data_IF_721154545619
#
_entry.id   IF_721154545619
#
_cell.length_a   1.000
_cell.length_b   1.000
_cell.length_c   1.000
_cell.angle_alpha   90.00
_cell.angle_beta   90.00
_cell.angle_gamma   90.00
#
_symmetry.space_group_name_H-M   'P 1'
#
loop_
_entity.id
_entity.type
_entity.pdbx_description
1 polymer ?
#
# COMPACT_ATOMS: atom_id res chain seq x y z
N UNK A 1 22.08 -3.72 -17.96
CA UNK A 1 21.14 -2.99 -18.61
C UNK A 1 20.75 -1.69 -16.99
N UNK A 2 19.87 -1.15 -17.95
CA UNK A 2 19.56 0.22 -16.71
C UNK A 2 18.65 0.30 -15.20
N UNK A 3 18.42 0.96 -14.60
CA UNK A 3 17.51 0.72 -13.69
C UNK A 3 15.95 0.94 -14.10
N UNK A 4 15.91 1.69 -14.83
CA UNK A 4 14.54 1.93 -15.07
C UNK A 4 13.96 0.93 -15.95
N UNK A 5 14.70 0.34 -17.11
CA UNK A 5 14.16 -0.69 -18.05
C UNK A 5 14.22 -2.38 -16.93
N UNK A 6 15.11 -2.52 -15.87
CA UNK A 6 14.74 -3.25 -14.97
C UNK A 6 13.07 -3.12 -13.98
N UNK A 7 13.02 -1.99 -13.66
CA UNK A 7 11.78 -1.42 -13.35
C UNK A 7 10.29 -1.75 -14.17
N UNK A 8 10.58 -1.27 -15.38
CA UNK A 8 9.45 -1.70 -16.51
C UNK A 8 9.41 -3.09 -16.69
N UNK A 9 10.53 -3.96 -16.90
CA UNK A 9 9.77 -5.32 -16.82
C UNK A 9 9.31 -5.61 -15.49
N UNK A 10 9.82 -5.50 -13.86
CA UNK A 10 8.93 -5.91 -12.63
C UNK A 10 7.56 -5.38 -13.14
N UNK A 11 7.56 -4.63 -13.59
CA UNK A 11 5.78 -3.68 -13.85
C UNK A 11 5.06 -4.36 -15.21
N UNK A 12 6.10 -4.84 -15.81
CA UNK A 12 5.15 -5.57 -16.62
C UNK A 12 5.36 -6.93 -16.40
N UNK A 13 6.03 -7.95 -15.78
CA UNK A 13 5.28 -8.55 -15.11
C UNK A 13 4.40 -9.15 -14.15
N UNK A 14 4.24 -8.39 -13.56
CA UNK A 14 3.23 -7.50 -12.18
C UNK A 14 1.86 -7.46 -13.29
N UNK A 15 1.59 -6.84 -14.35
CA UNK A 15 0.80 -6.58 -14.94
C UNK A 15 0.20 -7.77 -15.91
N UNK A 16 1.27 -8.95 -16.43
CA UNK A 16 0.74 -10.08 -16.60
C UNK A 16 0.26 -11.18 -15.94
N UNK A 17 0.82 -10.80 -14.51
CA UNK A 17 -0.26 -11.79 -13.49
C UNK A 17 -1.43 -10.90 -13.10
N UNK A 18 -1.91 -9.82 -13.16
CA UNK A 18 -2.67 -8.67 -12.94
C UNK A 18 -3.44 -9.35 -14.30
N UNK A 19 -3.24 -9.57 -15.17
CA UNK A 19 -3.81 -9.59 -16.61
C UNK A 19 -4.51 -11.23 -16.66
N UNK A 20 -3.83 -12.21 -16.15
CA UNK A 20 -3.95 -13.26 -15.48
C UNK A 20 -5.33 -13.17 -14.45
N UNK A 21 -5.11 -12.61 -13.81
CA UNK A 21 -6.08 -12.12 -12.97
C UNK A 21 -7.05 -11.45 -12.81
N UNK A 22 -7.99 -10.45 -13.57
CA UNK A 22 -8.17 -9.14 -13.49
C UNK A 22 -9.32 -9.04 -11.90
N UNK A 23 -9.53 -10.50 -11.36
CA UNK A 23 -10.16 -10.08 -9.99
C UNK A 23 -9.47 -9.64 -8.88
N UNK A 24 -8.05 -9.85 -9.30
CA UNK A 24 -7.39 -9.05 -8.16
C UNK A 24 -7.37 -7.48 -7.56
N UNK A 25 -7.92 -7.00 -8.51
CA UNK A 25 -8.25 -5.36 -8.77
C UNK A 25 -9.88 -5.05 -7.54
N UNK A 26 -9.98 -6.33 -7.76
CA UNK A 26 -11.49 -6.32 -6.17
C UNK A 26 -10.76 -6.04 -4.93
N UNK A 27 -9.96 -6.42 -4.87
CA UNK A 27 -9.33 -6.43 -3.07
C UNK A 27 -8.91 -4.55 -3.06
N UNK A 28 -8.20 -3.88 -3.80
CA UNK A 28 -8.09 -2.52 -3.44
C UNK A 28 -9.65 -1.72 -3.55
N UNK A 29 -10.49 -2.47 -4.79
CA UNK A 29 -11.85 -1.55 -4.71
C UNK A 29 -12.52 -1.85 -3.54
N UNK A 30 -12.71 -2.77 -2.77
CA UNK A 30 -13.39 -3.45 -1.67
C UNK A 30 -12.19 -2.75 -0.38
N UNK A 31 -11.47 -2.65 -0.56
CA UNK A 31 -10.11 -1.74 0.54
C UNK A 31 -10.64 -0.30 0.37
N UNK A 32 -11.08 0.25 -0.44
CA UNK A 32 -11.41 1.47 -0.64
C UNK A 32 -12.40 2.06 -0.47
N UNK A 33 -13.98 0.87 -0.35
CA UNK A 33 -15.00 0.80 -0.40
C UNK A 33 -14.88 0.77 1.38
N UNK A 34 -14.69 0.10 2.02
CA UNK A 34 -14.53 -0.30 3.72
C UNK A 34 -14.13 0.36 4.46
N UNK A 35 -13.18 1.13 3.67
CA UNK A 35 -12.42 2.73 4.58
C UNK A 35 -13.19 4.00 4.20
N UNK A 36 -13.68 3.75 2.98
CA UNK A 36 -14.77 5.30 2.98
C UNK A 36 -16.15 4.80 3.95
N UNK A 37 -16.90 4.05 3.69
CA UNK A 37 -17.69 3.34 4.83
C UNK A 37 -17.65 3.96 6.47
N UNK A 38 -15.99 2.84 6.79
CA UNK A 38 -16.06 3.25 7.80
C UNK A 38 -15.26 4.81 8.37
N UNK A 39 -14.77 5.14 7.48
CA UNK A 39 -14.79 6.90 7.44
C UNK A 39 -15.68 7.47 8.16
N UNK A 40 -16.93 6.97 7.22
CA UNK A 40 -18.12 8.01 7.47
C UNK A 40 -18.69 7.55 8.64
N UNK A 41 -18.67 5.93 8.96
CA UNK A 41 -19.00 5.83 10.53
C UNK A 41 -18.47 6.69 11.90
N UNK A 42 -17.29 6.93 11.67
CA UNK A 42 -16.35 7.50 12.01
C UNK A 42 -16.77 9.11 12.42
N UNK A 43 -16.54 9.96 11.63
CA UNK A 43 -16.66 11.09 10.90
C UNK A 43 -18.00 11.75 11.05
N UNK A 44 -19.02 11.07 10.82
CA UNK A 44 -20.48 11.82 10.58
C UNK A 44 -20.63 12.34 11.99
N UNK A 45 -20.67 10.69 12.56
CA UNK A 45 -20.93 11.06 14.63
C UNK A 45 -19.98 12.50 14.99
N UNK A 46 -18.70 12.43 14.86
CA UNK A 46 -17.55 13.46 15.38
C UNK A 46 -18.13 14.73 15.10
N UNK A 47 -18.57 15.17 13.77
CA UNK A 47 -18.52 16.04 13.00
C UNK A 47 -20.15 16.94 13.82
N UNK A 48 -21.13 15.80 14.24
CA UNK A 48 -22.20 16.55 14.65
C UNK A 48 -21.77 16.62 16.17
N UNK A 49 -21.13 15.64 17.00
CA UNK A 49 -20.43 16.49 18.30
C UNK A 49 -19.81 17.52 18.28
N UNK A 50 -18.92 17.85 17.18
CA UNK A 50 -18.14 18.93 17.62
C UNK A 50 -18.76 20.00 16.89
N UNK A 51 -20.18 20.32 16.43
CA UNK A 51 -21.17 21.61 16.51
C UNK A 51 -22.04 21.50 17.64
N UNK A 52 -22.26 20.84 18.83
CA UNK A 52 -22.84 20.89 19.32
C UNK A 52 -21.83 22.00 20.33
N UNK A 53 -23.31 22.91 20.95
CA UNK A 53 -22.52 23.96 21.89
C UNK A 53 -22.71 23.83 22.96
N UNK A 54 -21.90 22.48 23.57
CA UNK A 54 -21.54 21.68 24.78
C UNK A 54 -20.65 22.60 25.29
N UNK A 55 -20.86 23.09 26.63
CA UNK A 55 -19.32 23.30 27.85
C UNK A 55 -18.65 22.58 28.00
N UNK A 56 -18.81 21.19 27.94
CA UNK A 56 -17.52 20.66 27.94
C UNK A 56 -16.42 20.10 26.74
N UNK A 57 -15.73 20.20 27.30
CA UNK A 57 -14.43 20.45 25.92
C UNK A 57 -14.81 18.85 25.46
N UNK A 58 -14.90 18.72 24.33
CA UNK A 58 -15.24 17.62 23.64
C UNK A 58 -14.24 16.94 23.57
N UNK A 59 -13.12 17.22 23.49
CA UNK A 59 -11.87 16.59 23.02
C UNK A 59 -11.64 15.14 23.85
N UNK A 60 -11.88 15.20 25.15
CA UNK A 60 -11.97 13.97 25.37
C UNK A 60 -12.56 12.77 25.01
N UNK A 61 -13.70 13.13 24.33
CA UNK A 61 -14.59 11.82 23.36
C UNK A 61 -13.66 11.88 21.75
N UNK A 62 -13.59 13.27 21.15
CA UNK A 62 -13.48 13.13 20.11
C UNK A 62 -11.71 12.11 19.65
N UNK A 63 -10.82 12.50 20.88
CA UNK A 63 -9.63 11.83 21.01
C UNK A 63 -9.36 10.41 20.60
N UNK A 64 -9.95 10.04 21.51
CA UNK A 64 -10.08 8.33 21.51
C UNK A 64 -11.08 7.99 20.64
N UNK A 65 -11.77 8.74 19.89
CA UNK A 65 -12.70 8.32 18.71
C UNK A 65 -11.74 8.43 17.44
N UNK A 66 -10.92 9.35 17.06
CA UNK A 66 -10.25 9.83 15.95
C UNK A 66 -9.01 8.54 16.34
N UNK A 67 -8.57 8.30 17.44
CA UNK A 67 -7.63 7.23 17.41
C UNK A 67 -8.04 6.09 17.04
N UNK A 68 -9.00 5.56 17.79
CA UNK A 68 -9.54 4.51 17.22
C UNK A 68 -10.01 4.52 15.75
N UNK A 69 -10.82 5.07 14.83
CA UNK A 69 -10.42 5.33 13.36
C UNK A 69 -9.63 5.14 13.00
N UNK A 70 -8.78 6.24 13.66
CA UNK A 70 -6.99 5.90 12.80
C UNK A 70 -6.48 4.15 12.37
N UNK A 71 -7.14 3.79 13.61
CA UNK A 71 -6.51 2.31 13.89
C UNK A 71 -7.41 1.15 13.56
N UNK A 72 -8.71 1.83 13.17
CA UNK A 72 -9.64 0.88 12.47
C UNK A 72 -9.42 1.15 10.84
N UNK A 73 -8.95 2.23 10.23
CA UNK A 73 -9.00 2.46 8.87
C UNK A 73 -7.09 2.05 8.54
N UNK A 74 -6.45 1.72 9.46
CA UNK A 74 -5.01 1.76 9.11
C UNK A 74 -5.23 -0.35 8.95
N UNK A 75 -6.23 -1.01 10.14
CA UNK A 75 -6.13 -2.12 10.09
C UNK A 75 -6.93 -2.76 8.68
N UNK A 76 -8.09 -2.29 8.35
CA UNK A 76 -8.63 -2.15 6.87
C UNK A 76 -7.67 -2.16 5.39
N UNK A 77 -7.09 -1.20 5.45
CA UNK A 77 -5.46 -1.12 4.42
C UNK A 77 -4.75 -2.47 4.47
N UNK A 78 -4.34 -2.59 6.02
CA UNK A 78 -3.61 -3.74 6.22
C UNK A 78 -4.45 -5.32 5.39
N UNK A 79 -5.48 -5.20 6.24
CA UNK A 79 -6.02 -6.63 6.29
C UNK A 79 -6.53 -6.55 4.19
N UNK A 80 -6.87 -5.98 3.67
CA UNK A 80 -7.08 -5.81 1.92
C UNK A 80 -5.63 -6.42 1.29
N UNK A 81 -4.47 -5.72 1.59
CA UNK A 81 -3.04 -5.89 1.42
C UNK A 81 -2.78 -6.76 1.21
N UNK A 82 -2.62 -7.49 3.06
CA UNK A 82 -2.93 -8.92 3.27
C UNK A 82 -3.56 -10.05 2.12
N UNK A 83 -4.85 -9.61 1.83
CA UNK A 83 -5.34 -10.36 1.08
C UNK A 83 -4.81 -10.59 -0.25
N UNK A 84 -4.63 -9.34 -1.09
CA UNK A 84 -4.06 -9.31 -2.10
C UNK A 84 -2.29 -10.16 -2.28
N UNK A 85 -1.58 -10.04 -1.19
CA UNK A 85 -0.49 -10.74 -1.11
C UNK A 85 -0.62 -12.29 -1.27
N UNK A 86 -1.60 -12.40 -0.56
CA UNK A 86 -2.03 -13.83 -0.40
C UNK A 86 -2.46 -14.54 -1.31
N UNK A 87 -3.33 -13.91 -2.41
CA UNK A 87 -3.92 -14.34 -4.12
C UNK A 87 -2.77 -13.74 -5.08
N UNK A 88 -1.99 -12.81 -4.74
CA UNK A 88 -0.63 -13.27 -5.78
C UNK A 88 0.28 -14.01 -5.14
N UNK A 89 0.33 -14.88 -4.17
CA UNK A 89 0.77 -16.07 -3.90
C UNK A 89 0.67 -17.15 -3.94
N UNK A 90 -0.97 -17.22 -3.71
CA UNK A 90 -1.23 -18.64 -4.87
C UNK A 90 -1.57 -18.60 -6.06
N UNK A 91 -1.53 -17.49 -6.89
CA UNK A 91 -1.34 -17.46 -8.60
C UNK A 91 0.36 -17.79 -8.66
N UNK A 92 1.08 -17.23 -7.80
CA UNK A 92 2.53 -17.47 -8.29
C UNK A 92 3.36 -18.72 -8.01
N UNK A 93 2.37 -19.32 -7.28
CA UNK A 93 2.71 -21.32 -6.57
C UNK A 93 1.90 -21.67 -7.88
N UNK A 94 1.58 -21.28 -9.03
CA UNK A 94 0.30 -22.07 -10.34
C UNK A 94 -0.95 -21.81 -9.95
N UNK A 95 -1.18 -21.96 -9.09
CA UNK A 95 -2.85 -21.89 -8.73
C UNK A 95 -3.89 -20.90 -9.07
N UNK A 96 -5.20 -20.85 -8.49
CA UNK A 96 -6.27 -20.00 -9.07
C UNK A 96 -6.70 -18.93 -8.01
N UNK A 97 -6.25 -17.71 -7.85
CA UNK A 97 -6.70 -16.74 -7.03
C UNK A 97 -8.17 -16.52 -7.21
N UNK A 98 -9.18 -16.32 -5.94
CA UNK A 98 -10.08 -16.45 -6.04
C UNK A 98 -10.57 -14.83 -5.03
N UNK A 99 -11.25 -13.85 -5.64
CA UNK A 99 -11.69 -13.13 -4.15
C UNK A 99 -11.90 -13.51 -2.62
N UNK A 100 -12.74 -14.73 -2.87
CA UNK A 100 -12.78 -15.41 -1.65
C UNK A 100 -11.53 -16.54 -1.36
N UNK A 101 -10.85 -16.63 -2.09
CA UNK A 101 -9.64 -17.05 -1.70
C UNK A 101 -8.51 -16.24 -0.92
N UNK A 102 -8.97 -15.05 -1.75
CA UNK A 102 -8.03 -14.21 -1.13
C UNK A 102 -8.31 -13.70 0.56
N UNK A 103 -9.37 -13.17 0.50
CA UNK A 103 -10.10 -12.99 2.24
C UNK A 103 -10.28 -14.29 2.84
N UNK A 104 -10.48 -14.88 2.77
CA UNK A 104 -9.84 -16.24 3.59
C UNK A 104 -8.45 -16.62 4.82
N UNK A 105 -8.12 -16.36 3.06
CA UNK A 105 -6.21 -15.96 3.39
C UNK A 105 -6.02 -15.12 4.35
N UNK A 106 -6.20 -13.89 4.13
CA UNK A 106 -6.43 -12.79 5.32
C UNK A 106 -7.26 -12.94 6.66
N UNK A 107 -8.15 -13.49 6.21
CA UNK A 107 -9.06 -13.65 7.60
C UNK A 107 -8.57 -15.07 8.73
N UNK A 108 -7.71 -15.55 8.24
CA UNK A 108 -6.69 -16.40 9.01
C UNK A 108 -5.80 -15.95 9.60
N UNK A 109 -5.25 -15.13 9.26
CA UNK A 109 -4.08 -14.09 9.79
C UNK A 109 -4.38 -12.95 10.23
N UNK A 110 -5.67 -12.51 10.48
CA UNK A 110 -6.41 -11.65 11.41
C UNK A 110 -5.81 -11.22 12.50
N UNK A 111 -5.51 -12.05 13.39
CA UNK A 111 -4.87 -11.88 14.71
C UNK A 111 -3.29 -11.04 14.68
N UNK A 112 -3.06 -11.85 13.54
CA UNK A 112 -1.75 -11.12 13.88
C UNK A 112 -1.71 -9.90 12.77
N UNK A 113 -2.18 -9.87 11.85
CA UNK A 113 -2.22 -8.42 10.98
C UNK A 113 -2.73 -7.37 12.53
N UNK A 114 -3.35 -7.70 13.33
CA UNK A 114 -3.85 -6.29 13.89
C UNK A 114 -2.95 -6.18 14.97
N UNK A 115 -2.00 -6.30 15.75
CA UNK A 115 -0.64 -6.04 16.32
C UNK A 115 0.02 -5.22 15.11
N UNK A 116 0.36 -5.88 13.85
CA UNK A 116 0.79 -5.09 13.17
C UNK A 116 0.39 -3.93 12.76
N UNK A 117 -0.88 -3.89 12.72
CA UNK A 117 -2.07 -2.35 12.22
C UNK A 117 -1.47 -1.41 13.33
N UNK A 118 -1.50 -1.70 14.38
CA UNK A 118 -1.33 -0.78 15.78
C UNK A 118 0.35 -0.32 15.69
N UNK A 119 1.38 -1.05 15.57
CA UNK A 119 2.63 -0.77 15.65
C UNK A 119 2.73 0.26 13.85
N UNK A 120 2.37 -0.29 12.91
CA UNK A 120 2.44 0.49 12.01
C UNK A 120 1.72 1.92 11.91
N UNK A 121 0.32 1.85 12.37
CA UNK A 121 -0.15 3.35 12.60
C UNK A 121 0.41 4.07 13.91
N UNK A 122 0.68 3.57 14.65
CA UNK A 122 1.90 4.76 15.77
C UNK A 122 2.94 4.79 15.47
N UNK A 123 3.71 4.15 14.65
CA UNK A 123 4.76 4.63 14.06
C UNK A 123 4.71 6.21 12.87
N UNK A 124 3.61 5.40 11.92
CA UNK A 124 3.03 6.66 10.97
C UNK A 124 2.51 7.63 12.07
N UNK A 125 1.89 7.74 13.03
CA UNK A 125 1.35 8.99 14.20
C UNK A 125 2.63 9.95 14.46
N UNK A 126 3.79 8.76 14.94
CA UNK A 126 5.02 9.77 15.77
C UNK A 126 5.59 10.45 14.57
N UNK A 127 5.91 9.51 13.43
CA UNK A 127 6.61 10.38 12.28
C UNK A 127 6.01 11.68 12.34
N UNK A 128 5.36 11.51 11.73
CA UNK A 128 3.77 12.70 11.66
C UNK A 128 3.63 13.98 12.88
N UNK A 129 3.63 13.42 13.57
CA UNK A 129 3.61 14.23 14.85
C UNK A 129 5.06 14.93 15.05
N UNK A 130 6.59 14.33 14.78
CA UNK A 130 7.66 14.72 14.45
C UNK A 130 7.62 16.16 13.22
N UNK A 131 7.05 15.38 12.06
CA UNK A 131 7.49 16.14 11.14
C UNK A 131 6.62 17.74 11.23
N UNK A 132 5.51 17.90 11.88
CA UNK A 132 4.33 18.81 12.21
C UNK A 132 5.63 19.95 13.13
N UNK A 133 6.33 19.34 13.73
CA UNK A 133 7.13 20.32 15.10
C UNK A 133 8.29 20.39 14.61
N UNK A 134 8.74 19.47 13.61
CA UNK A 134 10.16 20.33 12.69
C UNK A 134 9.76 21.14 11.66
N UNK A 135 11.27 22.00 12.18
CA UNK A 135 11.54 23.42 11.00
C UNK A 135 11.95 22.29 10.21
N UNK A 136 12.99 23.11 8.71
CA UNK A 136 13.06 22.72 7.50
C UNK A 136 14.11 21.19 7.48
N UNK A 137 14.90 21.12 8.06
CA UNK A 137 16.01 20.20 8.57
C UNK A 137 15.24 19.30 9.29
N UNK A 138 14.44 18.92 10.28
CA UNK A 138 13.70 18.15 10.86
C UNK A 138 12.45 17.22 9.50
N UNK A 139 12.50 18.39 9.16
CA UNK A 139 11.43 17.32 7.67
C UNK A 139 12.25 16.77 7.09
N UNK A 140 13.38 16.81 6.39
CA UNK A 140 14.64 16.36 6.03
C UNK A 140 14.82 15.19 6.75
N UNK A 141 15.08 14.83 7.91
CA UNK A 141 15.58 13.81 8.72
C UNK A 141 14.41 12.59 8.91
N UNK A 142 13.02 13.53 9.48
CA UNK A 142 11.85 12.52 9.40
C UNK A 142 11.48 11.99 7.97
N UNK A 143 11.41 12.63 6.81
CA UNK A 143 11.53 11.87 5.46
C UNK A 143 12.42 10.69 5.29
N UNK A 144 13.87 11.20 5.68
CA UNK A 144 14.54 9.69 5.55
C UNK A 144 14.48 8.73 6.35
N UNK A 145 13.86 9.59 7.87
CA UNK A 145 13.47 8.08 9.18
C UNK A 145 12.23 7.22 8.18
N UNK A 146 11.28 8.11 7.50
CA UNK A 146 9.94 7.28 6.99
C UNK A 146 10.86 6.35 5.42
N UNK A 147 11.50 6.65 5.07
CA UNK A 147 11.87 6.03 3.75
C UNK A 147 12.70 4.48 4.60
N UNK A 148 13.49 4.82 5.18
CA UNK A 148 14.15 3.84 5.88
C UNK A 148 13.12 2.70 6.70
N UNK A 149 11.46 3.07 7.20
CA UNK A 149 11.10 2.87 7.93
C UNK A 149 10.32 1.69 6.54
N UNK A 150 10.23 2.42 5.41
CA UNK A 150 9.38 2.03 4.78
C UNK A 150 9.81 0.81 4.00
N UNK A 151 11.24 0.91 3.24
CA UNK A 151 12.00 -0.32 2.91
C UNK A 151 12.08 -1.53 4.31
N UNK A 152 12.39 -1.15 5.62
CA UNK A 152 12.42 -2.43 6.71
C UNK A 152 10.88 -2.82 6.29
N UNK A 153 10.02 -2.13 6.63
CA UNK A 153 8.85 -2.94 6.29
C UNK A 153 7.58 -3.24 5.46
N UNK A 154 9.17 -3.40 4.62
CA UNK A 154 7.91 -3.36 3.09
C UNK A 154 8.21 -5.10 2.73
N UNK A 155 8.93 -6.49 3.11
CA UNK A 155 8.50 -7.65 3.11
C UNK A 155 7.45 -8.16 4.57
N UNK A 156 7.11 -7.01 5.52
CA UNK A 156 6.23 -7.54 6.94
C UNK A 156 5.59 -8.65 6.65
N UNK A 157 4.12 -7.81 5.86
CA UNK A 157 3.08 -8.45 5.22
C UNK A 157 3.27 -10.11 4.59
N UNK A 158 3.96 -9.67 3.65
CA UNK A 158 4.16 -11.17 3.07
C UNK A 158 4.79 -12.05 3.97
N UNK A 159 5.92 -11.58 4.88
CA UNK A 159 6.45 -12.74 5.91
C UNK A 159 5.03 -13.01 6.58
N UNK A 160 3.91 -12.40 7.78
CA UNK A 160 2.91 -12.37 8.72
C UNK A 160 1.89 -13.40 7.59
N UNK A 161 1.82 -12.97 6.39
CA UNK A 161 0.60 -14.15 5.46
C UNK A 161 1.31 -15.69 5.33
N UNK A 162 2.60 -15.47 4.77
CA UNK A 162 2.93 -16.76 4.40
C UNK A 162 3.85 -17.74 5.44
N UNK A 163 4.25 -16.94 6.38
CA UNK A 163 5.17 -17.68 7.37
C UNK A 163 4.73 -17.29 8.89
N UNK A 164 3.30 -16.84 8.80
CA UNK A 164 2.73 -17.27 10.13
C UNK A 164 3.51 -16.43 11.33
N UNK A 165 4.20 -15.24 11.35
CA UNK A 165 4.98 -15.00 12.36
C UNK A 165 4.81 -14.15 13.13
N UNK A 166 5.25 -13.66 13.91
CA UNK A 166 4.54 -12.51 15.35
C UNK A 166 5.51 -11.47 14.20
N UNK A 167 4.36 -10.13 14.83
CA UNK A 167 5.02 -8.84 14.04
C UNK A 167 6.78 -8.43 14.62
N UNK A 168 7.30 -8.72 16.05
CA UNK A 168 8.74 -9.03 16.05
C UNK A 168 9.30 -9.51 15.26
N UNK A 169 8.97 -10.81 15.14
CA UNK A 169 9.73 -11.92 14.31
C UNK A 169 9.59 -11.65 12.87
N UNK A 170 8.56 -11.13 12.25
CA UNK A 170 8.39 -10.47 10.99
C UNK A 170 9.05 -9.24 10.65
N UNK A 171 9.63 -8.40 11.57
CA UNK A 171 9.98 -7.39 11.53
C UNK A 171 12.07 -7.86 11.14
N UNK A 172 12.43 -8.63 11.95
CA UNK A 172 13.47 -9.46 12.18
C UNK A 172 13.80 -9.94 11.06
N UNK A 173 13.12 -10.66 10.78
CA UNK A 173 13.06 -11.29 9.08
C UNK A 173 13.14 -10.72 7.79
N UNK A 174 11.89 -9.53 8.30
CA UNK A 174 12.19 -8.17 6.86
C UNK A 174 13.33 -7.93 6.64
N UNK A 175 13.91 -7.31 7.93
CA UNK A 175 15.45 -6.71 7.79
C UNK A 175 16.78 -7.43 7.46
N UNK A 176 16.42 -8.75 7.86
CA UNK A 176 17.71 -9.97 7.69
C UNK A 176 17.46 -10.31 5.87
N UNK A 177 16.01 -10.47 5.16
CA UNK A 177 15.85 -10.59 3.69
C UNK A 177 16.42 -9.14 3.18
N UNK A 178 15.95 -7.97 3.81
CA UNK A 178 16.56 -6.75 3.24
C UNK A 178 17.90 -6.81 3.32
N UNK A 179 19.00 -6.81 3.94
CA UNK A 179 20.33 -6.55 4.42
C UNK A 179 21.35 -7.90 3.23
N UNK A 180 20.29 -9.16 2.92
CA UNK A 180 20.81 -9.61 2.42
C UNK A 180 20.91 -9.86 0.81
N UNK A 181 19.77 -8.86 0.53
CA UNK A 181 19.56 -8.93 -1.24
C UNK A 181 19.29 -7.43 -1.62
N UNK A 182 19.03 -6.30 -0.71
CA UNK A 182 18.56 -5.28 -1.01
C UNK A 182 19.08 -3.89 -1.16
N UNK A 183 20.33 -4.18 0.10
CA UNK A 183 20.93 -2.75 0.11
C UNK A 183 21.77 -1.95 -1.09
N UNK A 184 21.63 -2.67 -2.60
CA UNK A 184 22.03 -2.19 -3.67
C UNK A 184 20.96 -1.52 -4.39
N UNK A 185 20.04 -2.16 -4.31
CA UNK A 185 19.06 -2.43 -5.60
C UNK A 185 17.58 -1.53 -4.82
N UNK A 186 17.51 -0.66 -3.91
CA UNK A 186 17.03 0.47 -3.95
C UNK A 186 15.91 1.10 -4.87
N UNK A 187 16.94 0.93 -6.17
CA UNK A 187 16.41 1.86 -6.79
C UNK A 187 15.17 1.27 -7.71
N UNK A 188 14.65 -0.10 -7.49
CA UNK A 188 12.98 -0.84 -8.77
C UNK A 188 12.07 -0.30 -7.79
N UNK A 189 12.08 0.01 -6.57
CA UNK A 189 11.07 0.56 -5.67
C UNK A 189 10.83 2.27 -5.91
N UNK A 190 11.87 3.25 -6.16
CA UNK A 190 11.71 4.20 -6.90
C UNK A 190 11.71 4.64 -7.81
N UNK A 191 11.69 3.26 -8.77
CA UNK A 191 11.17 3.45 -10.32
C UNK A 191 9.42 3.11 -10.43
N UNK A 192 8.82 2.59 -9.63
CA UNK A 192 7.28 2.45 -9.69
C UNK A 192 6.30 3.48 -8.85
N UNK A 193 7.59 4.39 -7.81
CA UNK A 193 6.70 5.24 -7.70
C UNK A 193 6.37 6.87 -8.93
N UNK A 194 8.12 6.40 -9.36
CA UNK A 194 7.81 7.40 -10.90
C UNK A 194 7.52 7.09 -11.95
N UNK A 195 7.33 5.83 -11.95
CA UNK A 195 5.71 5.63 -12.97
C UNK A 195 4.42 5.72 -12.58
N UNK A 196 4.32 5.57 -11.18
CA UNK A 196 2.73 5.83 -10.69
C UNK A 196 2.56 7.42 -10.62
N UNK A 197 3.25 8.42 -10.39
CA UNK A 197 3.49 9.62 -10.44
C UNK A 197 3.07 10.30 -11.85
N UNK A 198 4.16 9.22 -12.90
CA UNK A 198 3.98 9.69 -14.43
C UNK A 198 2.38 9.41 -15.26
N UNK A 199 2.09 8.41 -14.52
CA UNK A 199 0.76 7.87 -14.99
C UNK A 199 -0.85 8.55 -14.72
N UNK A 200 -0.65 9.42 -12.80
CA UNK A 200 -1.53 9.90 -12.50
C UNK A 200 -1.54 11.31 -13.14
N UNK A 201 -0.52 12.22 -13.91
CA UNK A 201 -0.40 13.51 -14.58
C UNK A 201 -1.51 13.69 -15.70
N UNK A 202 -2.03 12.74 -16.35
CA UNK A 202 -3.00 12.98 -17.42
C UNK A 202 -4.39 13.60 -16.40
N UNK A 203 -4.49 12.12 -15.07
CA UNK A 203 -5.70 12.81 -14.32
C UNK A 203 -5.64 14.60 -13.55
N UNK A 204 -4.32 14.71 -13.13
CA UNK A 204 -3.96 16.13 -12.61
C UNK A 204 -4.31 16.90 -13.97
N UNK A 205 -4.27 17.21 -14.90
CA UNK A 205 -3.96 17.75 -15.82
C UNK A 205 -5.54 17.92 -16.48
N UNK A 206 -6.84 16.86 -16.31
CA UNK A 206 -7.78 17.69 -16.62
C UNK A 206 -8.85 17.78 -15.20
N UNK A 207 -7.82 17.78 -14.15
CA UNK A 207 -8.40 18.65 -12.77
C UNK A 207 -8.49 20.08 -13.05
N UNK A 208 -7.05 20.26 -13.33
CA UNK A 208 -6.28 21.14 -13.47
C UNK A 208 -7.41 22.19 -14.71
N UNK A 209 -7.13 21.28 -15.85
CA UNK A 209 -8.34 21.90 -17.13
C UNK A 209 -9.81 22.50 -16.99
N UNK A 210 -10.50 21.62 -15.89
CA UNK A 210 -11.45 21.73 -15.25
C UNK A 210 -11.72 23.27 -14.66
N UNK A 211 -10.89 23.34 -13.63
CA UNK A 211 -10.82 24.62 -13.06
C UNK A 211 -10.31 25.60 -13.60
N UNK A 212 -9.66 25.98 -14.70
CA UNK A 212 -8.89 26.51 -15.76
C UNK A 212 -10.10 27.34 -16.44
N UNK A 213 -11.13 26.38 -17.21
CA UNK A 213 -12.34 26.76 -17.89
C UNK A 213 -12.95 27.44 -17.26
N UNK A 214 -13.16 28.16 -16.30
CA UNK A 214 -14.42 28.93 -15.42
C UNK A 214 -14.89 28.51 -14.30
N UNK A 215 -16.17 29.69 -13.65
CA UNK A 215 -16.80 29.39 -12.96
C UNK A 215 -18.20 29.16 -13.56
N UNK A 216 -19.39 27.92 -13.62
CA UNK A 216 -18.55 26.92 -12.53
C UNK A 216 -17.48 26.16 -13.21
N UNK A 217 -16.91 25.40 -12.51
CA UNK A 217 -15.33 24.55 -12.68
C UNK A 217 -16.35 23.34 -13.49
N UNK A 218 -16.08 23.14 -14.73
CA UNK A 218 -16.38 22.33 -15.69
C UNK A 218 -16.92 20.47 -15.14
N UNK A 219 -18.03 20.03 -14.87
CA UNK A 219 -18.13 18.54 -14.11
C UNK A 219 -17.63 17.29 -15.06
N UNK A 220 -17.43 17.41 -16.07
CA UNK A 220 -17.04 16.43 -16.71
C UNK A 220 -15.82 16.38 -16.77
N UNK A 221 -14.22 17.25 -16.69
CA UNK A 221 -13.01 17.46 -17.01
C UNK A 221 -13.17 16.64 -15.39
N UNK A 222 -13.63 17.05 -14.86
CA UNK A 222 -13.41 17.17 -13.39
C UNK A 222 -13.53 15.62 -13.10
N UNK A 223 -14.60 15.31 -13.44
CA UNK A 223 -15.09 13.89 -13.05
C UNK A 223 -13.82 12.72 -13.55
N UNK A 224 -13.99 13.03 -15.13
CA UNK A 224 -12.69 12.15 -15.78
C UNK A 224 -11.35 12.42 -15.13
N UNK A 225 -10.68 13.33 -14.66
CA UNK A 225 -9.73 13.22 -13.90
C UNK A 225 -9.39 12.57 -12.85
N UNK A 226 -10.63 12.64 -12.03
CA UNK A 226 -10.77 11.90 -10.58
C UNK A 226 -10.79 10.29 -11.05
N UNK A 227 -11.64 10.17 -11.80
CA UNK A 227 -11.58 8.48 -12.18
C UNK A 227 -10.49 7.86 -12.71
N UNK A 228 -10.11 8.53 -13.46
CA UNK A 228 -8.49 8.56 -14.37
C UNK A 228 -7.06 8.14 -13.11
N UNK A 229 -7.20 9.14 -12.28
CA UNK A 229 -6.62 8.78 -10.82
C UNK A 229 -6.88 7.37 -10.73
N UNK A 230 -8.31 7.29 -9.71
CA UNK A 230 -8.88 6.11 -8.98
C UNK A 230 -8.20 5.10 -9.58
N UNK A 231 -8.76 4.74 -11.20
CA UNK A 231 -8.12 3.73 -12.25
C UNK A 231 -6.53 3.30 -11.75
N UNK A 232 -5.95 4.33 -11.74
CA UNK A 232 -4.40 4.28 -11.85
C UNK A 232 -4.03 4.00 -10.77
N UNK A 233 -4.38 4.57 -9.30
CA UNK A 233 -4.17 3.98 -8.28
C UNK A 233 -4.24 2.42 -7.88
N UNK A 234 -5.99 2.27 -8.22
CA UNK A 234 -6.15 1.09 -8.06
C UNK A 234 -5.31 -0.58 -8.60
N UNK A 235 -4.85 -0.10 -9.86
CA UNK A 235 -3.59 -0.84 -10.63
C UNK A 235 -2.84 -0.75 -10.03
N UNK A 236 -1.90 0.34 -9.87
CA UNK A 236 -0.97 0.43 -9.04
C UNK A 236 -0.57 0.18 -7.77
N UNK A 237 -1.68 -0.20 -6.81
CA UNK A 237 -1.66 -0.71 -5.66
C UNK A 237 -1.70 -1.92 -5.94
N UNK A 238 -2.58 -2.62 -6.78
CA UNK A 238 -2.47 -4.01 -7.03
C UNK A 238 -1.08 -4.59 -7.66
N UNK A 239 -0.30 -4.15 -8.83
CA UNK A 239 0.66 -4.25 -8.95
C UNK A 239 2.01 -4.45 -8.05
N UNK A 240 1.27 -3.06 -7.12
CA UNK A 240 2.70 -3.26 -6.01
C UNK A 240 2.65 -4.47 -4.93
N UNK A 241 1.44 -5.26 -5.03
CA UNK A 241 1.40 -5.86 -3.73
C UNK A 241 1.54 -7.26 -4.80
N UNK A 242 1.06 -7.61 -5.95
CA UNK A 242 2.30 -8.71 -6.43
C UNK A 242 3.76 -8.89 -6.80
N UNK A 243 4.18 -7.33 -6.71
CA UNK A 243 5.61 -7.28 -7.06
C UNK A 243 6.11 -7.39 -5.51
N UNK A 244 5.55 -7.18 -3.91
CA UNK A 244 5.53 -6.74 -3.05
C UNK A 244 6.12 -8.64 -2.79
N UNK A 245 4.81 -9.44 -3.27
CA UNK A 245 4.77 -11.43 -3.08
C UNK A 245 6.03 -11.69 -3.95
N UNK A 246 6.35 -11.53 -4.94
CA UNK A 246 7.19 -11.82 -5.75
C UNK A 246 8.70 -11.68 -5.73
N UNK A 247 8.69 -10.44 -5.00
CA UNK A 247 10.10 -10.08 -4.29
C UNK A 247 10.57 -11.07 -2.70
N UNK A 248 9.70 -11.27 -2.09
CA UNK A 248 9.60 -11.83 -1.02
C UNK A 248 10.04 -13.34 -1.32
N UNK A 249 9.23 -13.65 -2.30
CA UNK A 249 9.39 -14.67 -3.04
C UNK A 249 10.93 -15.20 -3.15
N UNK A 250 11.62 -14.54 -4.23
CA UNK A 250 12.65 -14.74 -4.51
C UNK A 250 13.59 -14.41 -3.06
N UNK A 251 13.34 -13.22 -2.21
CA UNK A 251 14.70 -13.34 -1.42
C UNK A 251 14.43 -14.37 0.09
N UNK A 252 13.32 -15.05 0.03
CA UNK A 252 12.69 -16.17 0.77
C UNK A 252 13.12 -17.33 -0.03
N UNK A 253 13.94 -17.52 -1.79
CA UNK A 253 14.25 -18.58 -2.10
C UNK A 253 13.20 -19.51 -2.37
N UNK A 254 12.11 -19.37 -2.53
CA UNK A 254 10.82 -19.60 -3.32
C UNK A 254 10.80 -19.86 -4.41
N UNK A 255 10.39 -20.74 -4.97
CA UNK A 255 10.40 -21.01 -6.56
C UNK A 255 8.88 -19.81 -6.67
N UNK A 256 8.84 -19.62 -8.20
CA UNK A 256 7.92 -18.66 -8.67
C UNK A 256 7.48 -18.74 -9.62
N UNK A 257 6.02 -19.03 -10.46
CA UNK A 257 6.09 -19.86 -11.91
C UNK A 257 5.50 -18.58 -12.41
N UNK A 258 5.35 -18.62 -13.87
CA UNK A 258 4.09 -17.80 -14.94
C UNK A 258 5.49 -16.47 -15.14
N UNK A 259 4.80 -15.46 -14.82
CA UNK A 259 5.25 -14.38 -15.31
C UNK A 259 6.43 -14.04 -14.30
N UNK A 260 7.00 -14.09 -13.28
CA UNK A 260 7.97 -14.33 -12.48
C UNK A 260 9.13 -15.36 -12.43
N UNK A 261 8.90 -16.74 -13.17
CA UNK A 261 9.71 -17.85 -12.87
C UNK A 261 10.83 -17.52 -14.09
N UNK A 262 11.06 -17.02 -15.07
CA UNK A 262 11.87 -16.27 -15.79
C UNK A 262 13.66 -16.42 -15.00
N UNK A 263 14.24 -17.35 -15.71
CA UNK A 263 15.89 -16.32 -14.83
C UNK A 263 16.29 -15.44 -15.05
N UNK A 264 16.04 -14.53 -16.31
CA UNK A 264 15.97 -12.83 -16.36
C UNK A 264 15.42 -12.53 -15.49
N UNK A 265 13.79 -12.55 -14.70
CA UNK A 265 13.09 -11.84 -14.08
C UNK A 265 14.13 -12.19 -12.52
N UNK A 266 14.78 -13.16 -12.22
CA UNK A 266 15.53 -13.51 -10.98
C UNK A 266 16.68 -13.04 -11.25
N UNK A 267 17.04 -12.78 -12.26
CA UNK A 267 18.39 -11.60 -12.22
C UNK A 267 17.75 -10.22 -12.27
N UNK A 268 16.80 -10.07 -12.76
CA UNK A 268 16.52 -8.59 -12.19
C UNK A 268 15.89 -7.95 -10.91
N UNK A 269 16.24 -9.33 -10.15
CA UNK A 269 15.75 -9.12 -8.83
C UNK A 269 17.58 -8.43 -7.71
N UNK A 270 18.21 -9.90 -8.34
CA UNK A 270 19.60 -9.86 -8.07
C UNK A 270 20.47 -9.21 -8.73
N UNK A 271 20.26 -8.40 -9.86
CA UNK A 271 21.58 -8.28 -10.58
C UNK A 271 21.87 -6.68 -10.09
N UNK A 272 23.69 -6.69 -9.65
CA UNK A 272 24.12 -5.50 -9.79
C UNK A 272 24.38 -4.09 -10.03
#
# INVERSE_FOLDING_TARGET
MGRISRTMQLARASWEVLKADKELIALPVLSLVSTLVVAASFLIPMAWVGRSETEQNPAWVILPLAFAAYLVLAYITIFFNAALVHAANERLEGGDPTVGSALRGAAARAGRLFPWALLSATVSALLRAVEERAGALGKVVSGIAGMAWSLVTFLVIPILVMEDLRVGEALKRSTALFKGTWGENVAARVGFGLLGFLLVLPGIAAIAGAAALGDPVNPLLLTLGVVWILLVVLVLSTLSGIFQTALYRYAAGKPSQGAFGSADLQAAFGAK
#
